data_IF_559721011647
#
_entry.id   IF_559721011647
#
_cell.length_a   1.000
_cell.length_b   1.000
_cell.length_c   1.000
_cell.angle_alpha   90.00
_cell.angle_beta   90.00
_cell.angle_gamma   90.00
#
_symmetry.space_group_name_H-M   'P 1'
#
loop_
_entity.id
_entity.type
_entity.pdbx_description
1 polymer ?
#
# COMPACT_ATOMS: atom_id res chain seq x y z
N UNK A 1 -19.31 3.51 -1.79
CA UNK A 1 -19.06 4.18 -0.68
C UNK A 1 -18.28 5.73 -1.49
N UNK A 2 -17.92 5.68 -2.59
CA UNK A 2 -17.12 6.40 -3.01
C UNK A 2 -15.40 6.67 -2.87
N UNK A 3 -15.40 5.67 -2.36
CA UNK A 3 -13.86 5.47 -2.51
C UNK A 3 -12.94 5.44 -3.95
N UNK A 4 -11.69 6.09 -3.77
CA UNK A 4 -11.32 6.26 -5.46
C UNK A 4 -10.20 4.74 -5.26
N UNK A 5 -9.85 4.27 -4.56
CA UNK A 5 -9.38 3.41 -3.87
C UNK A 5 -9.47 1.93 -2.56
N UNK A 6 -9.43 0.80 -2.80
CA UNK A 6 -9.80 0.21 -1.77
C UNK A 6 -8.15 -0.67 -1.28
N UNK A 7 -7.59 -0.65 -0.52
CA UNK A 7 -6.80 -1.75 -0.29
C UNK A 7 -7.04 -3.25 0.47
N UNK A 8 -6.68 -4.46 -0.06
CA UNK A 8 -7.28 -5.69 0.45
C UNK A 8 -6.38 -6.05 1.40
N UNK A 9 -6.30 -6.34 2.44
CA UNK A 9 -5.21 -6.83 3.41
C UNK A 9 -5.20 -8.02 3.75
N UNK A 10 -4.02 -8.48 3.03
CA UNK A 10 -3.12 -10.33 3.17
C UNK A 10 -2.69 -10.57 4.15
N UNK A 11 -2.08 -9.04 4.92
CA UNK A 11 -0.88 -8.90 6.01
C UNK A 11 -1.20 -9.73 7.14
N UNK A 12 -3.37 -8.94 7.84
CA UNK A 12 -3.54 -8.72 8.76
C UNK A 12 -4.44 -9.23 9.17
N UNK A 13 -5.56 -8.89 7.55
CA UNK A 13 -6.62 -9.71 6.96
C UNK A 13 -6.47 -11.43 6.91
N UNK A 14 -7.73 -11.62 6.86
CA UNK A 14 -8.19 -13.47 6.50
C UNK A 14 -7.97 -13.50 5.15
N UNK A 15 -7.88 -12.44 4.37
CA UNK A 15 -7.99 -12.78 2.67
C UNK A 15 -6.86 -13.43 2.09
N UNK A 16 -7.16 -14.40 1.50
CA UNK A 16 -5.98 -15.26 0.80
C UNK A 16 -6.25 -14.90 -1.00
N UNK A 17 -5.19 -15.23 -2.00
CA UNK A 17 -5.16 -15.17 -2.91
C UNK A 17 -6.28 -15.31 -4.00
N UNK A 18 -6.86 -16.81 -3.12
CA UNK A 18 -7.78 -17.11 -4.10
C UNK A 18 -9.22 -16.57 -3.75
N UNK A 19 -9.34 -15.48 -2.98
CA UNK A 19 -10.46 -14.56 -2.96
C UNK A 19 -10.37 -12.94 -3.50
N UNK A 20 -9.25 -12.81 -3.66
CA UNK A 20 -9.03 -11.94 -4.73
C UNK A 20 -9.68 -11.60 -5.80
N UNK A 21 -9.58 -12.67 -6.77
CA UNK A 21 -10.60 -12.33 -8.36
C UNK A 21 -12.39 -11.98 -7.69
N UNK A 22 -12.86 -12.51 -6.84
CA UNK A 22 -13.97 -11.76 -6.56
C UNK A 22 -14.25 -10.81 -6.30
N UNK A 23 -13.36 -10.24 -4.97
CA UNK A 23 -13.13 -8.78 -4.42
C UNK A 23 -13.02 -7.80 -5.26
N UNK A 24 -11.95 -7.91 -6.04
CA UNK A 24 -11.29 -7.35 -6.97
C UNK A 24 -12.62 -6.74 -8.08
N UNK A 25 -13.01 -7.80 -8.72
CA UNK A 25 -14.52 -7.28 -9.59
C UNK A 25 -15.29 -6.91 -9.18
N UNK A 26 -16.01 -7.14 -7.77
CA UNK A 26 -16.75 -6.27 -7.44
C UNK A 26 -16.79 -4.69 -6.98
N UNK A 27 -14.80 -4.25 -6.71
CA UNK A 27 -14.35 -3.16 -6.22
C UNK A 27 -14.32 -2.81 -7.74
N UNK A 28 -14.02 -3.24 -8.73
CA UNK A 28 -13.80 -2.55 -10.36
C UNK A 28 -15.02 -2.38 -11.21
N UNK A 29 -16.61 -3.26 -10.44
CA UNK A 29 -17.63 -2.82 -11.14
C UNK A 29 -18.24 -1.66 -10.07
N UNK A 30 -17.91 -1.11 -9.16
CA UNK A 30 -17.77 -0.41 -8.47
C UNK A 30 -17.56 1.10 -8.53
N UNK A 31 -16.38 1.12 -9.67
CA UNK A 31 -15.85 1.99 -10.20
C UNK A 31 -14.43 2.24 -8.99
N UNK A 32 -14.25 1.31 -8.24
CA UNK A 32 -13.21 1.37 -7.00
C UNK A 32 -11.87 1.10 -7.42
N UNK A 33 -10.16 1.12 -7.58
CA UNK A 33 -9.31 0.75 -7.81
C UNK A 33 -8.91 -0.31 -6.82
N UNK A 34 -8.92 -1.23 -7.27
CA UNK A 34 -8.07 -2.35 -6.38
C UNK A 34 -6.97 -2.69 -6.05
N UNK A 35 -5.74 -2.05 -4.84
CA UNK A 35 -4.77 -2.78 -4.78
C UNK A 35 -5.08 -4.03 -3.63
N UNK A 36 -3.44 -4.19 -3.37
CA UNK A 36 -3.28 -4.84 -2.33
C UNK A 36 -2.07 -5.06 -1.69
N UNK A 37 -2.47 -5.20 -0.07
CA UNK A 37 -1.35 -4.98 0.93
C UNK A 37 -1.26 -6.08 1.15
N UNK A 38 0.09 -6.69 0.77
CA UNK A 38 0.89 -8.20 0.60
C UNK A 38 0.89 -8.84 2.46
N UNK A 39 0.88 -10.14 2.16
CA UNK A 39 1.20 -10.56 2.96
C UNK A 39 2.26 -10.26 4.07
N UNK A 40 3.91 -9.90 2.87
CA UNK A 40 4.96 -9.89 3.14
C UNK A 40 5.68 -9.66 2.19
N UNK A 41 6.75 -8.64 2.63
CA UNK A 41 7.73 -8.17 1.58
C UNK A 41 8.70 -9.51 0.49
N UNK A 42 7.95 -10.46 0.19
CA UNK A 42 8.28 -11.39 -0.97
C UNK A 42 7.84 -11.05 -2.14
N UNK A 43 8.46 -11.08 -3.16
CA UNK A 43 8.25 -10.76 -4.82
C UNK A 43 6.63 -11.99 -5.26
N UNK A 44 6.76 -12.76 -4.75
CA UNK A 44 5.54 -13.57 -4.73
C UNK A 44 4.49 -13.81 -4.83
N UNK A 45 4.46 -13.19 -3.12
CA UNK A 45 2.79 -12.13 -3.11
C UNK A 45 2.93 -10.81 -4.06
N UNK A 46 4.01 -10.06 -4.51
CA UNK A 46 3.55 -9.17 -5.17
C UNK A 46 3.03 -9.35 -6.28
N UNK A 47 3.91 -10.44 -6.93
CA UNK A 47 3.33 -11.65 -8.29
C UNK A 47 2.19 -11.86 -8.07
N UNK A 48 1.61 -12.77 -7.22
CA UNK A 48 0.34 -13.56 -6.73
C UNK A 48 -1.00 -12.24 -6.44
N UNK A 49 -0.53 -11.34 -6.38
CA UNK A 49 -1.72 -10.40 -6.35
C UNK A 49 -1.62 -9.63 -7.36
N UNK A 50 -0.72 -9.01 -8.20
CA UNK A 50 -0.95 -8.61 -9.29
C UNK A 50 -1.25 -9.54 -10.76
N UNK A 51 -1.27 -10.75 -10.86
CA UNK A 51 -1.58 -11.15 -11.86
C UNK A 51 -3.63 -11.96 -11.60
N UNK A 52 -3.62 -11.73 -9.49
CA UNK A 52 -5.66 -11.44 -9.99
C UNK A 52 -5.98 -10.26 -10.24
N UNK A 53 -5.50 -9.17 -10.49
CA UNK A 53 -5.78 -7.72 -10.77
C UNK A 53 -5.80 -7.05 -10.33
N UNK A 54 -4.96 -6.71 -9.23
CA UNK A 54 -4.85 -5.71 -8.36
C UNK A 54 -4.21 -4.34 -9.14
N UNK A 55 -4.67 -3.17 -9.58
CA UNK A 55 -3.95 -2.31 -10.00
C UNK A 55 -3.05 -1.84 -9.56
N UNK A 56 -2.22 -2.61 -8.00
CA UNK A 56 -0.89 -1.90 -7.34
C UNK A 56 -0.93 -3.03 -6.02
N UNK A 57 -0.08 -2.63 -5.30
CA UNK A 57 0.51 -3.53 -4.27
C UNK A 57 1.24 -2.20 -3.19
N UNK A 58 0.83 -2.35 -1.84
CA UNK A 58 1.04 -2.18 -0.30
C UNK A 58 2.12 -3.12 -0.13
N UNK A 59 3.61 -3.00 0.07
CA UNK A 59 4.29 -3.56 0.54
C UNK A 59 4.74 -3.45 1.89
N UNK A 60 4.15 -4.52 2.78
CA UNK A 60 4.90 -4.12 4.27
C UNK A 60 6.11 -4.08 4.83
N UNK A 61 6.82 -3.37 5.61
CA UNK A 61 7.94 -4.02 6.06
C UNK A 61 9.74 -4.10 5.05
N UNK A 62 9.09 -2.74 4.38
CA UNK A 62 10.44 -2.61 3.55
C UNK A 62 11.33 -1.56 4.49
N UNK A 63 12.76 -2.38 4.49
CA UNK A 63 13.36 -1.84 5.28
C UNK A 63 15.03 -1.23 4.46
N UNK A 64 14.63 -1.39 3.17
CA UNK A 64 16.34 -1.04 2.56
C UNK A 64 15.48 -0.92 0.88
N UNK A 65 16.58 -0.12 0.18
CA UNK A 65 16.37 0.07 -1.33
C UNK A 65 16.63 -1.21 -1.81
N UNK A 66 17.51 -2.24 -1.92
CA UNK A 66 17.89 -3.16 -2.26
C UNK A 66 16.97 -4.54 -2.19
N UNK A 67 16.24 -4.07 -0.88
CA UNK A 67 14.89 -5.44 -0.82
C UNK A 67 13.65 -5.16 -1.96
N UNK A 68 13.61 -3.83 -2.10
CA UNK A 68 12.50 -3.29 -2.73
C UNK A 68 12.92 -3.00 -3.99
N UNK A 69 14.15 -2.94 -4.53
CA UNK A 69 14.43 -3.34 -5.94
C UNK A 69 14.41 -4.64 -6.50
N UNK A 70 14.38 -5.32 -5.55
CA UNK A 70 14.18 -6.98 -5.65
C UNK A 70 12.52 -7.13 -5.83
N UNK A 71 12.01 -6.78 -5.20
CA UNK A 71 10.32 -6.96 -5.15
C UNK A 71 10.19 -5.81 -6.61
N UNK A 72 10.36 -4.76 -6.63
CA UNK A 72 10.18 -4.53 -8.16
C UNK A 72 9.94 -4.87 -9.31
N UNK A 73 11.06 -5.25 -9.36
CA UNK A 73 11.85 -5.96 -10.85
C UNK A 73 10.88 -7.14 -10.78
N UNK A 74 9.53 -8.06 -10.01
CA UNK A 74 9.19 -8.96 -9.83
C UNK A 74 7.18 -8.52 -10.10
N UNK A 75 7.38 -7.02 -9.91
CA UNK A 75 6.04 -6.37 -10.36
C UNK A 75 5.68 -5.86 -11.59
N UNK A 76 6.15 -5.74 -12.25
CA UNK A 76 6.31 -5.63 -13.45
C UNK A 76 6.69 -6.54 -14.81
N UNK A 77 5.96 -6.87 -15.93
CA UNK A 77 6.31 -7.23 -17.43
C UNK A 77 7.54 -7.13 -17.90
N UNK A 78 8.68 -8.13 -18.48
CA UNK A 78 9.46 -7.21 -19.27
C UNK A 78 9.00 -6.01 -20.32
N UNK A 79 9.44 -5.33 -20.63
CA UNK A 79 10.61 -4.83 -20.26
C UNK A 79 11.01 -4.10 -18.79
N UNK A 80 10.00 -3.79 -18.37
CA UNK A 80 10.48 -3.15 -17.05
C UNK A 80 10.96 -3.52 -16.07
N UNK A 81 10.21 -5.20 -15.90
CA UNK A 81 10.60 -5.73 -14.75
C UNK A 81 10.76 -7.21 -15.34
N UNK A 82 10.76 -8.39 -14.31
CA UNK A 82 11.13 -9.72 -14.75
C UNK A 82 9.86 -10.66 -14.41
N UNK A 83 8.61 -10.37 -13.89
CA UNK A 83 7.41 -10.65 -13.49
C UNK A 83 7.13 -11.85 -14.40
N UNK A 84 7.23 -13.31 -14.46
CA UNK A 84 6.48 -14.56 -14.94
C UNK A 84 4.90 -13.66 -15.60
N UNK A 85 5.03 -13.90 -17.34
CA UNK A 85 4.29 -13.98 -18.36
C UNK A 85 3.45 -15.44 -17.95
N UNK A 86 2.05 -14.55 -18.40
CA UNK A 86 0.82 -16.02 -18.45
C UNK A 86 -0.19 -15.41 -18.42
N UNK A 87 -1.21 -16.69 -18.89
CA UNK A 87 -2.24 -16.49 -19.02
C UNK A 87 -3.26 -16.31 -17.29
N UNK A 88 -3.67 -15.46 -17.14
CA UNK A 88 -4.06 -15.13 -15.67
C UNK A 88 -5.36 -13.95 -15.92
N UNK A 89 -6.20 -13.96 -14.28
CA UNK A 89 -7.16 -12.82 -14.39
C UNK A 89 -6.56 -12.02 -14.85
N UNK A 90 -6.20 -10.89 -14.74
CA UNK A 90 -5.40 -9.54 -14.81
C UNK A 90 -5.65 -9.50 -16.44
N UNK A 91 -5.39 -10.33 -17.53
CA UNK A 91 -5.15 -10.52 -19.37
C UNK A 91 -6.39 -11.11 -19.29
N UNK A 92 -7.74 -11.54 -18.58
CA UNK A 92 -9.00 -12.36 -18.88
C UNK A 92 -8.64 -13.51 -19.38
N UNK A 93 -7.61 -14.23 -19.03
CA UNK A 93 -6.88 -15.55 -19.21
C UNK A 93 -6.48 -15.63 -20.73
N UNK A 94 -6.05 -14.86 -21.28
CA UNK A 94 -5.36 -14.38 -22.14
C UNK A 94 -6.11 -13.96 -23.45
N UNK A 95 -7.25 -13.30 -23.48
CA UNK A 95 -8.00 -12.35 -24.41
C UNK A 95 -7.59 -11.12 -24.52
N UNK A 96 -7.22 -10.23 -23.54
CA UNK A 96 -6.60 -9.06 -23.67
C UNK A 96 -5.26 -9.40 -23.03
N UNK A 97 -4.13 -10.02 -23.87
CA UNK A 97 -3.12 -10.36 -23.49
C UNK A 97 -2.51 -9.19 -24.09
N UNK A 98 -2.35 -8.77 -25.11
CA UNK A 98 -1.46 -7.50 -25.51
C UNK A 98 -1.77 -6.48 -25.10
N UNK A 99 -3.26 -5.73 -25.05
CA UNK A 99 -3.49 -5.03 -24.02
C UNK A 99 -2.58 -4.43 -22.35
N UNK A 100 -2.45 -5.69 -21.96
CA UNK A 100 -2.20 -6.08 -20.32
C UNK A 100 -1.01 -5.92 -20.54
N UNK A 101 -0.19 -6.22 -21.13
CA UNK A 101 1.14 -5.87 -22.05
C UNK A 101 1.56 -4.63 -21.74
N UNK A 102 0.87 -3.51 -21.82
CA UNK A 102 0.84 -2.27 -21.96
C UNK A 102 0.82 -2.05 -20.65
N UNK A 103 -0.33 -2.54 -19.52
CA UNK A 103 -0.95 -2.25 -18.69
C UNK A 103 -0.41 -2.81 -17.28
N UNK A 104 0.94 -3.78 -17.63
CA UNK A 104 1.32 -4.50 -16.61
C UNK A 104 2.54 -4.06 -16.45
N UNK A 105 3.08 -2.58 -17.33
CA UNK A 105 4.01 -1.90 -16.88
C UNK A 105 3.62 -0.78 -15.65
N UNK A 106 2.34 -0.23 -15.65
CA UNK A 106 1.90 0.84 -14.83
C UNK A 106 1.39 0.10 -13.73
N UNK A 107 1.47 -0.91 -13.35
CA UNK A 107 0.87 -1.11 -11.41
C UNK A 107 1.82 -0.31 -10.61
N UNK A 108 0.91 0.07 -9.68
CA UNK A 108 1.46 1.00 -8.45
C UNK A 108 1.97 -0.05 -7.77
N UNK A 109 3.33 0.68 -7.09
CA UNK A 109 4.34 0.17 -6.19
C UNK A 109 4.19 1.10 -5.00
N UNK A 110 3.68 0.85 -3.78
CA UNK A 110 3.55 1.02 -2.24
C UNK A 110 4.54 1.07 -1.61
N UNK A 111 5.44 1.56 -1.10
CA UNK A 111 6.62 0.58 -0.06
C UNK A 111 5.58 1.52 1.21
N UNK A 112 5.60 0.62 2.06
CA UNK A 112 5.08 0.62 3.92
C UNK A 112 6.38 1.07 4.21
N UNK A 113 6.56 2.21 5.23
CA UNK A 113 7.47 3.08 5.59
C UNK A 113 7.25 2.61 7.04
N UNK A 114 7.59 1.64 8.29
CA UNK A 114 6.78 1.52 9.60
C UNK A 114 8.05 0.60 10.27
N UNK A 115 9.11 0.79 9.84
CA UNK A 115 10.13 0.54 11.34
C UNK A 115 11.16 1.77 11.22
N UNK A 116 11.99 1.77 11.89
CA UNK A 116 12.73 2.71 12.24
C UNK A 116 14.29 2.73 11.23
N UNK A 117 14.53 1.00 10.93
CA UNK A 117 15.30 1.07 9.80
C UNK A 117 15.19 1.91 8.47
N UNK A 118 13.62 1.61 7.88
CA UNK A 118 12.73 2.39 7.07
C UNK A 118 12.96 3.46 6.95
N UNK A 119 13.41 4.40 7.85
CA UNK A 119 12.97 5.80 8.24
C UNK A 119 14.90 6.27 7.97
N UNK A 120 15.73 5.33 8.75
CA UNK A 120 16.73 5.46 8.50
C UNK A 120 17.89 5.51 6.55
N UNK A 121 16.96 4.49 6.38
CA UNK A 121 17.25 4.24 4.84
C UNK A 121 16.50 5.01 4.37
N UNK A 122 15.37 5.79 4.13
CA UNK A 122 14.30 6.30 3.78
C UNK A 122 14.95 7.13 2.61
N UNK A 123 15.86 7.57 2.41
CA UNK A 123 16.74 8.70 0.89
C UNK A 123 17.21 7.51 0.20
N UNK A 124 17.64 6.53 0.33
CA UNK A 124 17.76 5.20 -0.78
C UNK A 124 16.48 4.66 -1.32
N UNK A 125 15.26 4.20 -0.36
CA UNK A 125 14.33 4.04 -0.70
C UNK A 125 13.36 4.44 -1.75
N UNK A 126 13.33 6.13 -1.13
CA UNK A 126 12.69 6.75 -2.38
C UNK A 126 13.33 7.38 -3.74
N UNK A 127 15.24 6.96 -3.38
CA UNK A 127 15.66 6.67 -5.10
C UNK A 127 15.43 5.04 -5.86
N UNK A 128 14.73 4.19 -5.32
CA UNK A 128 14.53 3.28 -5.98
C UNK A 128 13.64 3.40 -7.32
N UNK A 129 14.16 2.77 -8.27
CA UNK A 129 13.10 3.06 -9.73
C UNK A 129 11.91 2.71 -9.53
N UNK A 130 11.06 2.55 -9.80
CA UNK A 130 9.90 2.02 -9.87
C UNK A 130 8.87 2.27 -8.55
N UNK A 131 9.00 2.78 -7.60
CA UNK A 131 8.42 3.04 -6.39
C UNK A 131 7.65 4.37 -7.07
N UNK A 132 6.68 3.99 -6.67
CA UNK A 132 5.19 5.12 -7.08
C UNK A 132 4.93 5.90 -5.93
N UNK A 133 4.77 5.66 -4.89
CA UNK A 133 4.84 6.30 -3.23
C UNK A 133 5.15 5.60 -2.06
N UNK A 134 5.07 6.14 -0.88
CA UNK A 134 5.51 5.41 0.81
C UNK A 134 4.44 5.74 1.22
N UNK A 135 4.05 4.75 1.88
CA UNK A 135 2.48 4.98 2.92
C UNK A 135 3.52 4.65 4.90
N UNK A 136 2.93 5.36 5.64
CA UNK A 136 3.34 5.48 7.17
C UNK A 136 1.93 4.26 7.24
N UNK A 137 2.62 3.38 7.81
CA UNK A 137 1.99 2.44 9.07
C UNK A 137 1.93 2.83 10.55
N UNK A 138 1.37 3.19 11.03
CA UNK A 138 1.49 4.39 12.41
C UNK A 138 1.79 3.52 13.77
N UNK A 139 0.94 2.26 13.61
CA UNK A 139 0.62 1.67 14.80
C UNK A 139 2.60 0.61 14.92
N UNK A 140 3.06 0.17 13.67
CA UNK A 140 4.25 -0.64 13.61
C UNK A 140 5.26 0.31 13.99
N UNK A 141 5.20 1.48 13.09
CA UNK A 141 6.04 2.75 13.09
C UNK A 141 6.79 3.08 14.80
N UNK A 142 5.21 3.46 15.37
CA UNK A 142 5.17 3.62 16.87
C UNK A 142 6.02 2.25 18.02
N UNK A 143 5.54 1.20 17.52
CA UNK A 143 5.98 0.22 18.16
C UNK A 143 7.62 -0.09 17.93
N UNK A 144 8.19 0.07 16.89
CA UNK A 144 9.63 -0.08 16.31
C UNK A 144 10.61 1.14 16.91
N UNK A 145 9.74 2.62 17.24
CA UNK A 145 10.27 3.43 18.24
C UNK A 145 10.29 3.15 19.36
N UNK A 146 9.39 1.71 20.20
CA UNK A 146 9.36 1.49 21.57
C UNK A 146 8.21 2.33 22.43
N UNK A 147 7.26 3.08 21.65
CA UNK A 147 6.27 3.99 21.77
C UNK A 147 4.68 3.47 20.99
N UNK A 148 4.69 2.22 21.07
CA UNK A 148 3.38 1.75 20.60
C UNK A 148 2.25 2.27 20.97
N UNK A 149 1.44 3.21 19.95
CA UNK A 149 0.02 3.44 19.99
C UNK A 149 0.14 4.64 20.73
N UNK A 150 1.34 5.52 20.77
CA UNK A 150 1.67 7.04 21.53
C UNK A 150 1.89 7.84 20.61
N UNK A 151 0.22 8.02 19.62
CA UNK A 151 0.93 9.04 18.41
C UNK A 151 1.08 10.54 18.72
N UNK A 152 0.83 11.14 19.99
CA UNK A 152 1.28 12.19 20.52
C UNK A 152 2.62 11.89 20.92
N UNK A 153 2.90 11.46 20.86
CA UNK A 153 4.89 11.30 21.38
C UNK A 153 5.67 12.11 20.18
N UNK A 154 6.52 12.83 20.89
CA UNK A 154 7.40 13.79 20.45
C UNK A 154 8.40 12.73 19.16
N UNK A 155 8.55 11.96 19.36
CA UNK A 155 9.82 11.17 18.95
C UNK A 155 8.85 10.30 17.70
N UNK A 156 7.36 10.15 18.02
CA UNK A 156 6.91 9.68 16.68
C UNK A 156 6.38 11.05 15.73
N UNK A 157 6.43 12.08 16.44
CA UNK A 157 5.99 13.73 15.53
C UNK A 157 7.46 13.87 14.63
N UNK A 158 8.27 13.89 15.06
CA UNK A 158 9.28 14.14 14.67
C UNK A 158 9.77 13.21 13.70
N UNK A 159 9.66 11.59 13.73
CA UNK A 159 9.96 10.50 12.45
C UNK A 159 9.05 11.15 11.35
N UNK A 160 7.60 11.21 11.81
CA UNK A 160 6.58 11.73 10.72
C UNK A 160 7.03 12.93 10.04
N UNK A 161 7.29 14.21 10.60
CA UNK A 161 8.38 15.53 10.15
C UNK A 161 9.52 14.93 9.47
N UNK A 162 9.91 13.77 9.56
CA UNK A 162 11.75 13.62 8.72
C UNK A 162 11.24 13.21 7.56
N UNK A 163 9.92 11.72 7.92
CA UNK A 163 9.73 11.46 6.41
C UNK A 163 9.13 12.26 5.09
N UNK A 164 8.21 13.28 5.98
CA UNK A 164 7.89 14.32 4.85
C UNK A 164 8.64 14.74 4.16
N UNK A 165 10.11 15.31 4.79
CA UNK A 165 10.79 16.11 4.12
C UNK A 165 11.57 15.64 3.23
N UNK A 166 11.93 14.14 3.66
CA UNK A 166 12.31 12.91 2.56
C UNK A 166 11.60 12.71 1.16
N UNK A 167 10.56 12.40 1.78
CA UNK A 167 9.30 12.58 0.37
C UNK A 167 9.24 13.77 -0.39
N UNK A 168 9.19 14.71 0.29
CA UNK A 168 9.05 16.44 -0.08
C UNK A 168 10.75 16.71 -1.29
N UNK A 169 11.51 16.07 -0.76
CA UNK A 169 12.81 16.72 -1.16
C UNK A 169 12.84 15.42 -2.65
N UNK A 170 12.59 14.55 -2.67
CA UNK A 170 12.43 13.41 -3.53
C UNK A 170 11.22 13.61 -4.50
N UNK A 171 10.34 14.60 -4.39
CA UNK A 171 8.77 14.63 -5.11
C UNK A 171 8.50 13.65 -4.44
N UNK A 172 8.12 12.60 -4.02
CA UNK A 172 7.38 11.08 -3.67
C UNK A 172 6.48 11.07 -2.79
N UNK A 173 4.86 10.89 -3.32
CA UNK A 173 3.95 10.66 -2.71
C UNK A 173 3.83 10.04 -1.20
N UNK A 174 3.74 10.64 -0.47
CA UNK A 174 3.57 10.43 0.99
C UNK A 174 2.33 10.04 1.17
N UNK A 175 2.25 8.88 1.53
CA UNK A 175 0.83 8.90 2.35
C UNK A 175 1.33 7.98 3.55
N UNK A 176 0.01 8.18 4.37
CA UNK A 176 -0.38 7.23 6.00
C UNK A 176 -1.73 6.90 5.59
N UNK A 177 -1.94 5.74 7.18
CA UNK A 177 -2.93 5.50 7.81
C UNK A 177 -3.72 6.36 8.76
N UNK A 178 -5.27 6.30 8.41
CA UNK A 178 -6.06 7.03 9.43
C UNK A 178 -6.60 5.94 10.01
N UNK A 179 -6.48 5.04 10.56
CA UNK A 179 -7.09 4.03 10.82
C UNK A 179 -8.47 4.20 11.94
N UNK A 180 -8.40 4.78 12.60
CA UNK A 180 -9.81 5.46 12.82
C UNK A 180 -10.72 6.25 12.48
N UNK A 181 -11.88 6.48 11.84
CA UNK A 181 -12.43 7.29 10.93
C UNK A 181 -12.65 8.36 11.48
N UNK A 182 -11.84 9.07 11.42
CA UNK A 182 -11.87 10.68 12.18
C UNK A 182 -11.58 11.46 11.00
N UNK A 183 -12.30 12.65 10.65
CA UNK A 183 -12.82 13.78 9.40
C UNK A 183 -11.73 15.19 9.97
N UNK A 184 -11.26 15.15 11.31
CA UNK A 184 -10.39 16.02 11.56
C UNK A 184 -8.96 15.48 11.48
N UNK A 185 -8.75 14.46 12.15
CA UNK A 185 -7.13 13.90 11.92
C UNK A 185 -6.79 13.70 10.68
N UNK A 186 -8.26 13.09 9.35
CA UNK A 186 -7.85 13.21 8.06
C UNK A 186 -7.48 14.72 7.34
N UNK A 187 -8.09 15.34 7.44
CA UNK A 187 -7.95 16.85 7.78
C UNK A 187 -6.66 17.46 7.94
N UNK A 188 -6.44 16.77 9.15
CA UNK A 188 -4.65 17.75 9.50
C UNK A 188 -3.92 16.67 8.64
N UNK A 189 -3.72 15.57 8.43
CA UNK A 189 -2.69 14.83 7.81
C UNK A 189 -2.93 15.34 6.22
N UNK A 190 -4.06 16.05 5.47
CA UNK A 190 -3.91 16.66 4.36
C UNK A 190 -3.54 17.86 4.73
N UNK A 191 -3.48 18.74 5.70
CA UNK A 191 -2.91 19.98 5.74
C UNK A 191 -1.55 20.09 6.21
N UNK A 192 -0.78 18.50 6.59
CA UNK A 192 0.43 18.30 6.63
C UNK A 192 1.18 18.11 5.48
N UNK A 193 0.49 17.55 4.49
CA UNK A 193 1.47 17.30 3.18
C UNK A 193 1.25 16.03 2.74
N UNK A 194 0.38 15.21 3.53
CA UNK A 194 0.03 13.72 3.09
C UNK A 194 -0.83 13.49 1.44
N UNK A 195 -0.71 13.02 0.61
CA UNK A 195 -1.60 13.16 -0.76
C UNK A 195 -1.76 11.69 -0.75
N UNK A 196 -1.69 10.30 -0.42
CA UNK A 196 -2.41 8.86 -0.58
C UNK A 196 -2.48 8.53 1.09
N UNK A 197 -3.97 8.55 1.26
CA UNK A 197 -4.31 8.32 2.72
C UNK A 197 -5.30 7.35 2.58
N UNK A 198 -4.97 6.40 3.46
CA UNK A 198 -6.22 5.33 3.48
C UNK A 198 -6.80 6.18 4.74
N UNK A 199 -8.06 5.59 4.55
CA UNK A 199 -9.04 6.46 5.58
C UNK A 199 -10.07 5.08 6.21
N UNK A 200 -9.86 4.93 7.51
CA UNK A 200 -10.55 3.57 8.15
C UNK A 200 -10.65 2.39 7.75
N UNK A 201 -11.13 1.22 8.10
CA UNK A 201 -10.72 -0.33 7.94
C UNK A 201 -12.53 -0.25 7.83
N UNK A 202 -13.02 -1.27 6.96
CA UNK A 202 -14.35 -2.11 7.52
C UNK A 202 -14.45 -2.28 8.87
N UNK A 203 -13.76 -3.36 9.31
CA UNK A 203 -13.67 -3.95 10.44
C UNK A 203 -14.39 -2.55 11.59
N UNK A 204 -13.53 -1.64 11.11
CA UNK A 204 -13.55 -0.54 12.38
C UNK A 204 -14.67 0.05 12.16
N UNK A 205 -15.35 0.44 10.85
CA UNK A 205 -16.26 0.88 10.45
C UNK A 205 -17.94 0.01 11.09
N UNK A 206 -17.77 -1.15 11.13
CA UNK A 206 -18.47 -1.93 11.66
C UNK A 206 -18.47 -2.02 13.04
N UNK A 207 -17.73 -1.99 13.76
CA UNK A 207 -17.94 -1.70 15.36
C UNK A 207 -18.03 -0.60 15.82
N UNK A 208 -18.12 0.52 15.00
CA UNK A 208 -18.25 2.11 15.44
C UNK A 208 -20.16 1.79 14.95
N UNK A 209 -20.40 1.31 14.05
CA UNK A 209 -21.75 1.44 13.76
C UNK A 209 -23.17 0.27 14.19
N UNK A 210 -22.01 -0.81 14.80
CA UNK A 210 -22.88 -1.92 15.50
C UNK A 210 -22.93 -1.66 17.11
N UNK A 211 -23.93 -0.77 17.42
CA UNK A 211 -24.21 -0.42 18.98
C UNK A 211 -25.66 -1.68 19.12
N UNK A 212 -25.64 -1.97 20.03
CA UNK A 212 -26.78 -3.09 20.91
C UNK A 212 -27.22 -1.54 21.20
N UNK A 213 -28.98 -2.58 20.42
CA UNK A 213 -30.35 -1.24 21.32
C UNK A 213 -30.33 -1.69 22.70
N UNK A 214 -30.58 -0.33 23.07
CA UNK A 214 -30.88 -0.28 24.76
C UNK A 214 -32.15 -0.74 24.94
#
# INVERSE_FOLDING_TARGET
AGYQWVAIDMEHGPVSVSQLPDIFRALELGGTLPLARVASPLPINCRQALDQGAGGVVIPMISSANQLEAIISECHWPPRGRRGVGFQRANVFGKFFDAYSEESQEALVVAQIEHVDAVNNLESIVAVKGLDAVMVGPYDLSASLGITGDFENKKYLDTLSQILKVCAKHKMPCGIHVVQPDTKMLDQRIDEGYTFIAYGVDTVFLNLGATAPK
#
